data_IF_818801675415
#
_entry.id   IF_818801675415
#
_cell.length_a   1.000
_cell.length_b   1.000
_cell.length_c   1.000
_cell.angle_alpha   90.00
_cell.angle_beta   90.00
_cell.angle_gamma   90.00
#
_symmetry.space_group_name_H-M   'P 1'
#
loop_
_entity.id
_entity.type
_entity.pdbx_description
1 polymer ?
#
# COMPACT_ATOMS: atom_id res chain seq x y z
N UNK A 1 28.29 -11.00 -8.29
CA UNK A 1 28.06 -11.19 -6.78
C UNK A 1 27.18 -11.87 -6.52
N UNK A 2 27.49 -12.93 -5.54
CA UNK A 2 25.80 -13.66 -4.73
C UNK A 2 25.49 -12.42 -3.50
N UNK A 3 24.94 -12.14 -3.50
CA UNK A 3 24.40 -11.56 -2.03
C UNK A 3 23.88 -12.43 -1.35
N UNK A 4 24.50 -13.25 -0.85
CA UNK A 4 24.08 -14.27 0.09
C UNK A 4 23.91 -13.30 1.58
N UNK A 5 22.91 -13.71 2.44
CA UNK A 5 22.61 -12.76 3.89
C UNK A 5 22.06 -11.52 3.50
N UNK A 6 21.64 -10.86 2.43
CA UNK A 6 20.94 -9.79 2.17
C UNK A 6 19.70 -9.93 2.93
N UNK A 7 19.23 -9.30 4.27
CA UNK A 7 17.78 -9.37 4.91
C UNK A 7 16.71 -8.91 3.95
N UNK A 8 16.05 -9.34 4.34
CA UNK A 8 14.16 -8.63 3.51
C UNK A 8 14.33 -7.68 3.48
N UNK A 9 14.49 -6.50 4.25
CA UNK A 9 14.51 -5.06 4.91
C UNK A 9 15.54 -4.46 4.07
N UNK A 10 16.66 -5.24 4.31
CA UNK A 10 17.81 -4.33 3.09
C UNK A 10 17.44 -4.83 1.25
N UNK A 11 17.10 -5.77 0.93
CA UNK A 11 16.47 -5.69 -0.15
C UNK A 11 15.41 -4.73 -0.58
N UNK A 12 14.59 -4.92 -0.04
CA UNK A 12 13.50 -3.88 0.13
C UNK A 12 14.11 -2.18 0.11
N UNK A 13 14.56 -2.09 1.05
CA UNK A 13 15.58 -0.81 0.84
C UNK A 13 16.52 -0.83 -0.32
N UNK A 14 17.22 -1.61 -1.27
CA UNK A 14 17.69 -1.86 -2.39
C UNK A 14 16.98 -1.67 -3.19
N UNK A 15 16.05 -2.42 -3.42
CA UNK A 15 14.60 -1.85 -4.74
C UNK A 15 14.28 -0.90 -4.79
N UNK A 16 13.53 -0.54 -3.73
CA UNK A 16 12.88 0.84 -3.58
C UNK A 16 13.81 2.23 -4.18
N UNK A 17 15.22 2.00 -3.61
CA UNK A 17 16.00 2.67 -4.47
C UNK A 17 16.24 3.22 -5.92
N UNK A 18 16.25 1.60 -6.14
CA UNK A 18 16.82 1.17 -7.75
C UNK A 18 15.65 1.95 -8.19
N UNK A 19 14.47 1.81 -8.04
CA UNK A 19 13.00 2.07 -8.67
C UNK A 19 12.29 3.65 -8.24
N UNK A 20 12.90 4.08 -7.64
CA UNK A 20 12.46 5.68 -7.24
C UNK A 20 11.25 5.45 -6.64
N UNK A 21 11.59 4.92 -5.10
CA UNK A 21 10.49 4.53 -4.28
C UNK A 21 10.47 5.68 -3.24
N UNK A 22 10.19 6.53 -2.73
CA UNK A 22 9.99 7.08 -1.39
C UNK A 22 9.16 6.09 -0.15
N UNK A 23 8.07 5.69 -0.08
CA UNK A 23 7.63 5.36 1.02
C UNK A 23 6.90 3.56 0.44
N UNK A 24 6.97 2.82 1.11
CA UNK A 24 5.86 1.39 1.36
C UNK A 24 5.36 1.60 2.80
N UNK A 25 4.21 1.22 2.11
CA UNK A 25 3.44 0.73 3.40
C UNK A 25 2.74 -0.87 2.91
N UNK A 26 2.30 -1.46 4.38
CA UNK A 26 1.61 -2.81 4.16
C UNK A 26 0.40 -2.12 5.06
N UNK A 27 -1.06 -2.60 4.33
CA UNK A 27 -2.03 -2.33 4.83
C UNK A 27 -3.11 -3.78 4.63
N UNK A 28 -3.89 -3.53 4.90
CA UNK A 28 -5.25 -4.85 5.03
C UNK A 28 -4.86 -6.02 6.00
N UNK A 29 -5.17 -6.99 5.74
CA UNK A 29 -5.65 -8.10 6.75
C UNK A 29 -4.28 -8.77 7.20
N UNK A 30 -3.39 -9.00 6.34
CA UNK A 30 -2.18 -9.96 6.09
C UNK A 30 -0.91 -9.02 6.78
N UNK A 31 -1.03 -7.34 6.56
CA UNK A 31 -0.07 -6.49 7.24
C UNK A 31 0.97 -6.58 8.12
N UNK A 32 0.66 -7.36 8.98
CA UNK A 32 1.51 -7.75 10.41
C UNK A 32 2.22 -8.92 9.78
N UNK A 33 2.00 -9.66 9.11
CA UNK A 33 2.17 -10.97 8.63
C UNK A 33 3.37 -10.54 7.18
N UNK A 34 3.30 -9.60 7.00
CA UNK A 34 4.29 -9.14 5.66
C UNK A 34 5.04 -8.51 6.44
N UNK A 35 5.08 -7.49 7.81
CA UNK A 35 6.10 -7.08 8.37
C UNK A 35 7.22 -8.29 8.79
N UNK A 36 6.35 -8.91 9.56
CA UNK A 36 7.50 -10.35 10.35
C UNK A 36 8.18 -11.00 9.06
N UNK A 37 7.89 -10.85 7.90
CA UNK A 37 8.87 -11.24 6.72
C UNK A 37 9.78 -10.13 6.74
N UNK A 38 9.39 -9.00 6.66
CA UNK A 38 10.76 -8.13 6.84
C UNK A 38 11.73 -8.40 7.86
N UNK A 39 11.13 -8.75 9.18
CA UNK A 39 11.80 -8.87 10.16
C UNK A 39 12.86 -10.08 10.16
N UNK A 40 12.88 -11.00 9.13
CA UNK A 40 13.50 -12.26 8.79
C UNK A 40 12.58 -13.30 9.57
N UNK A 41 11.30 -13.51 10.02
CA UNK A 41 11.01 -14.39 10.57
C UNK A 41 10.11 -14.86 9.10
N UNK A 42 9.96 -16.39 9.20
CA UNK A 42 9.35 -17.21 8.56
C UNK A 42 7.61 -16.97 8.88
N UNK A 43 6.81 -17.17 8.10
CA UNK A 43 5.83 -17.02 8.22
C UNK A 43 4.59 -18.49 7.75
N UNK A 44 3.57 -18.29 8.06
CA UNK A 44 2.44 -19.54 7.78
C UNK A 44 1.36 -19.23 7.05
N UNK A 45 0.89 -18.76 5.50
CA UNK A 45 -0.15 -18.42 5.08
C UNK A 45 -1.59 -19.57 5.27
N UNK A 46 -1.97 -19.00 6.39
CA UNK A 46 -3.13 -19.65 6.68
C UNK A 46 -4.42 -19.25 5.62
N UNK A 47 -4.53 -18.38 5.11
CA UNK A 47 -5.33 -18.22 3.67
C UNK A 47 -5.02 -18.15 2.55
N UNK A 48 -4.84 -19.04 1.35
CA UNK A 48 -3.59 -19.20 0.14
C UNK A 48 -4.15 -18.25 -0.91
N UNK A 49 -5.59 -17.72 -0.55
CA UNK A 49 -6.03 -16.65 -1.18
C UNK A 49 -5.87 -15.07 -1.16
N UNK A 50 -5.24 -15.01 0.25
CA UNK A 50 -5.29 -13.89 0.49
C UNK A 50 -3.94 -13.38 0.15
N UNK A 51 -4.21 -11.69 -0.72
CA UNK A 51 -2.98 -11.08 -1.11
C UNK A 51 -2.37 -10.41 0.21
N UNK A 52 -0.93 -9.66 -0.15
CA UNK A 52 -0.49 -9.26 1.12
C UNK A 52 -0.75 -7.33 0.06
N UNK A 53 -0.94 -6.33 0.61
CA UNK A 53 -1.48 -4.99 0.47
C UNK A 53 -0.53 -4.10 0.44
N UNK A 54 0.54 -4.08 -0.13
CA UNK A 54 1.36 -3.40 -0.50
C UNK A 54 1.19 -1.78 -1.41
N UNK A 55 1.45 -0.61 -0.18
CA UNK A 55 1.23 0.66 -1.38
C UNK A 55 2.33 1.13 -1.38
N UNK A 56 2.63 1.44 -2.39
CA UNK A 56 4.00 2.62 -2.86
C UNK A 56 3.63 4.23 -3.24
N UNK A 57 4.82 5.15 -2.94
CA UNK A 57 4.82 6.53 -3.45
C UNK A 57 5.82 6.38 -3.67
N UNK A 58 6.45 6.99 -4.81
CA UNK A 58 7.61 7.65 -5.87
C UNK A 58 8.04 8.76 -5.32
N UNK A 59 9.14 9.28 -5.42
CA UNK A 59 10.20 9.99 -5.31
C UNK A 59 9.89 11.16 -6.00
N UNK A 60 9.75 10.92 -6.93
CA UNK A 60 9.07 11.83 -8.21
C UNK A 60 7.67 11.59 -8.79
N UNK A 61 7.24 12.27 -9.84
CA UNK A 61 6.09 11.99 -10.66
C UNK A 61 6.35 10.47 -10.93
N UNK A 62 5.19 10.40 -11.22
CA UNK A 62 4.69 8.55 -11.91
C UNK A 62 5.12 8.87 -13.12
N UNK A 63 5.58 7.83 -13.47
CA UNK A 63 6.12 7.25 -15.01
C UNK A 63 4.76 7.86 -16.04
N UNK A 64 5.14 7.95 -17.04
CA UNK A 64 3.69 8.71 -18.09
C UNK A 64 2.88 7.32 -18.15
N UNK A 65 2.05 7.61 -18.77
CA UNK A 65 0.95 6.52 -18.38
C UNK A 65 1.63 5.42 -20.16
N UNK A 66 2.49 5.38 -20.45
CA UNK A 66 2.69 4.23 -21.48
C UNK A 66 3.63 4.19 -21.09
N UNK A 67 4.31 4.52 -20.32
CA UNK A 67 5.25 3.36 -19.21
C UNK A 67 5.55 2.75 -17.92
N UNK A 68 3.98 3.18 -17.74
CA UNK A 68 3.62 3.16 -16.04
C UNK A 68 3.30 1.75 -15.94
N UNK A 69 2.92 1.05 -16.84
CA UNK A 69 2.52 -1.00 -17.22
C UNK A 69 3.92 -1.44 -16.68
N UNK A 70 4.82 -0.94 -17.59
CA UNK A 70 6.11 -1.72 -17.65
C UNK A 70 7.13 -1.35 -16.26
N UNK A 71 6.57 -0.03 -15.40
CA UNK A 71 7.36 0.28 -15.06
C UNK A 71 6.38 -0.68 -13.34
N UNK A 72 5.64 -0.49 -13.29
CA UNK A 72 4.69 -1.39 -12.46
C UNK A 72 5.03 -2.61 -12.50
N UNK A 73 4.71 -3.63 -13.50
CA UNK A 73 5.29 -4.74 -13.45
C UNK A 73 7.32 -5.19 -13.12
N UNK A 74 7.92 -4.41 -13.53
CA UNK A 74 8.99 -4.56 -12.99
C UNK A 74 8.99 -4.45 -11.60
N UNK A 75 8.14 -3.64 -10.56
CA UNK A 75 8.43 -3.30 -9.26
C UNK A 75 7.39 -4.80 -8.64
N UNK A 76 6.66 -4.89 -8.95
CA UNK A 76 5.50 -5.96 -8.84
C UNK A 76 6.39 -7.28 -8.37
N UNK A 77 6.61 -7.31 -9.89
CA UNK A 77 7.91 -8.45 -10.02
C UNK A 77 9.14 -8.74 -8.33
N UNK A 78 9.85 -7.35 -8.26
CA UNK A 78 11.09 -7.40 -7.31
C UNK A 78 10.34 -7.22 -6.09
N UNK A 79 9.35 -6.96 -5.86
CA UNK A 79 8.36 -6.69 -4.68
C UNK A 79 7.87 -8.24 -4.16
N UNK A 80 7.56 -8.86 -5.26
CA UNK A 80 6.63 -10.06 -4.73
C UNK A 80 7.95 -10.81 -3.84
N UNK A 81 9.61 -10.92 -4.54
CA UNK A 81 10.28 -11.57 -4.34
C UNK A 81 10.58 -11.72 -2.55
N UNK A 82 10.56 -10.12 -2.25
CA UNK A 82 11.02 -9.82 -1.38
C UNK A 82 9.59 -10.38 0.24
N UNK A 83 8.69 -10.57 -0.36
CA UNK A 83 7.67 -10.92 0.23
C UNK A 83 6.97 -12.25 0.37
N UNK A 84 8.01 -13.43 -0.35
CA UNK A 84 7.73 -14.40 -0.46
C UNK A 84 7.42 -15.09 1.22
N UNK A 85 6.25 -16.28 1.19
CA UNK A 85 5.41 -16.38 0.37
C UNK A 85 3.62 -15.64 -0.46
N UNK A 86 3.80 -14.40 -0.22
CA UNK A 86 2.82 -13.56 -0.66
C UNK A 86 2.54 -13.36 -2.08
N UNK A 87 1.71 -13.44 -2.89
CA UNK A 87 1.40 -12.59 -4.07
C UNK A 87 0.82 -11.35 -3.25
N UNK A 88 1.25 -10.58 -3.93
CA UNK A 88 0.67 -9.01 -3.37
C UNK A 88 0.04 -8.64 -4.39
N UNK A 89 -1.12 -7.47 -3.77
CA UNK A 89 -1.93 -6.72 -4.55
C UNK A 89 -0.86 -5.20 -3.83
N UNK A 90 -0.20 -4.66 -5.64
CA UNK A 90 0.62 -3.63 -5.19
C UNK A 90 -0.36 -2.61 -6.06
N UNK A 91 -0.49 -1.28 -5.03
CA UNK A 91 -1.21 0.14 -5.40
C UNK A 91 -0.33 1.53 -5.34
N UNK A 92 0.29 2.09 -6.59
CA UNK A 92 0.94 2.98 -6.44
C UNK A 92 -0.38 4.05 -6.33
N UNK A 93 -0.04 4.53 -4.85
CA UNK A 93 -1.03 5.31 -4.26
C UNK A 93 -1.46 6.67 -4.79
N UNK A 94 -0.50 7.05 -5.53
CA UNK A 94 -0.50 8.39 -6.43
C UNK A 94 -1.73 8.83 -6.73
N UNK A 95 -2.03 7.22 -7.55
CA UNK A 95 -3.23 6.93 -8.60
C UNK A 95 -4.61 6.70 -8.40
N UNK A 96 -4.64 6.56 -6.66
CA UNK A 96 -5.53 6.50 -5.46
C UNK A 96 -6.52 7.78 -5.20
N UNK A 97 -7.32 8.02 -4.86
CA UNK A 97 -8.41 9.20 -3.92
C UNK A 97 -7.35 8.66 -2.85
N UNK A 98 -7.61 9.84 -1.96
CA UNK A 98 -7.31 10.63 -0.75
C UNK A 98 -7.35 9.33 0.56
N UNK A 99 -9.01 9.61 0.09
CA UNK A 99 -9.50 8.35 1.36
C UNK A 99 -8.69 7.05 1.41
N UNK A 100 -8.81 6.55 -0.26
CA UNK A 100 -7.71 5.64 -0.05
C UNK A 100 -6.63 5.32 0.43
N UNK A 101 -5.92 6.20 0.27
CA UNK A 101 -4.94 6.56 0.41
C UNK A 101 -4.68 6.70 2.23
N UNK A 102 -5.50 6.98 3.08
CA UNK A 102 -5.47 7.31 4.22
C UNK A 102 -5.13 5.45 4.73
N UNK A 103 -5.96 4.87 4.08
CA UNK A 103 -6.65 3.39 4.63
C UNK A 103 -4.75 2.61 4.63
N UNK A 104 -3.98 2.98 3.36
CA UNK A 104 -2.58 2.28 3.53
C UNK A 104 -1.57 3.58 4.99
N UNK A 105 -2.05 4.99 5.07
CA UNK A 105 -1.33 5.25 5.84
C UNK A 105 -1.46 4.89 7.32
N UNK A 106 -2.78 3.89 7.78
CA UNK A 106 -2.59 3.62 9.00
C UNK A 106 -2.38 2.37 8.94
N UNK A 107 -1.97 1.93 7.93
CA UNK A 107 -0.93 0.90 7.87
C UNK A 107 0.42 0.87 8.40
N UNK A 108 0.83 -0.27 8.27
CA UNK A 108 2.32 -0.12 8.42
C UNK A 108 3.56 0.71 7.72
N UNK A 109 4.19 1.39 7.96
CA UNK A 109 5.15 2.20 7.07
C UNK A 109 6.39 1.53 6.91
N UNK A 110 7.17 0.70 6.22
CA UNK A 110 7.79 -0.38 6.14
C UNK A 110 9.17 0.24 5.63
N UNK A 111 8.77 1.43 4.82
CA UNK A 111 9.98 1.88 4.08
C UNK A 111 10.03 3.45 3.96
N UNK A 112 10.89 4.52 4.24
CA UNK A 112 10.78 5.62 3.89
C UNK A 112 12.14 6.22 3.15
N UNK A 113 12.60 6.82 2.76
CA UNK A 113 13.29 7.24 1.97
C UNK A 113 13.60 8.60 3.44
N UNK A 114 13.08 9.15 3.75
CA UNK A 114 13.47 9.99 4.80
C UNK A 114 12.14 10.54 5.70
N UNK A 115 12.22 11.00 6.99
CA UNK A 115 11.71 10.94 7.97
C UNK A 115 10.50 12.30 7.34
N UNK A 116 11.17 13.18 7.10
CA UNK A 116 10.82 14.54 6.20
C UNK A 116 10.06 14.30 5.13
N UNK A 117 9.99 13.46 4.19
CA UNK A 117 9.29 12.84 3.08
C UNK A 117 7.81 12.11 3.27
N UNK A 118 8.12 11.03 4.62
CA UNK A 118 7.10 10.51 4.91
C UNK A 118 6.08 11.46 5.81
N UNK A 119 6.53 12.76 6.81
CA UNK A 119 5.26 13.05 7.41
C UNK A 119 5.12 14.05 6.40
N UNK A 120 5.42 15.05 5.61
CA UNK A 120 4.77 15.47 4.26
C UNK A 120 3.78 15.17 3.69
N UNK A 121 4.00 14.02 3.49
CA UNK A 121 3.27 13.15 3.06
C UNK A 121 2.02 12.27 3.42
N UNK A 122 1.94 12.01 4.80
CA UNK A 122 0.92 11.41 5.73
C UNK A 122 0.42 12.93 5.89
N UNK A 123 0.54 13.93 6.19
CA UNK A 123 -0.15 15.45 6.63
C UNK A 123 -0.56 15.85 5.40
N UNK A 124 -0.45 15.81 3.87
CA UNK A 124 -1.04 15.92 3.12
C UNK A 124 -1.95 14.97 3.12
N UNK A 125 -2.12 13.98 3.18
CA UNK A 125 -3.28 12.90 3.13
C UNK A 125 -4.13 12.97 4.17
N UNK A 126 -4.12 13.29 5.56
CA UNK A 126 -4.43 13.72 6.24
C UNK A 126 -5.62 14.90 6.24
N UNK A 127 -5.02 15.40 5.72
CA UNK A 127 -5.46 17.02 5.30
C UNK A 127 -6.79 16.78 4.48
N UNK A 128 -6.44 16.09 2.84
CA UNK A 128 -7.19 15.69 2.12
C UNK A 128 -8.56 14.91 2.20
N UNK A 129 -8.07 13.89 3.35
CA UNK A 129 -8.95 12.98 3.68
C UNK A 129 -10.27 13.54 4.94
N UNK A 130 -9.65 14.60 5.56
CA UNK A 130 -10.45 15.13 6.51
C UNK A 130 -11.26 16.21 5.22
N UNK A 131 -10.74 16.92 4.76
CA UNK A 131 -11.78 17.57 3.50
C UNK A 131 -12.80 16.65 3.16
N UNK A 132 -12.44 15.80 2.39
CA UNK A 132 -13.52 14.95 1.98
C UNK A 132 -14.62 13.99 3.35
N UNK A 133 -13.91 13.76 4.24
CA UNK A 133 -15.28 13.57 5.31
C UNK A 133 -16.42 13.57 5.38
N UNK A 134 -16.83 14.81 5.28
CA UNK A 134 -18.34 15.23 5.56
C UNK A 134 -18.88 14.86 4.73
N UNK A 135 -18.92 14.94 2.98
CA UNK A 135 -19.16 14.15 1.97
C UNK A 135 -19.62 12.87 1.90
N UNK A 136 -18.52 12.10 2.50
CA UNK A 136 -18.43 10.74 2.76
C UNK A 136 -19.10 10.45 3.63
N UNK A 137 -19.76 10.92 4.78
CA UNK A 137 -20.30 10.73 5.90
C UNK A 137 -21.87 10.76 5.89
N UNK A 138 -22.25 11.53 4.74
CA UNK A 138 -23.73 12.31 4.64
C UNK A 138 -23.90 11.01 3.34
N UNK A 139 -23.23 11.04 1.95
CA UNK A 139 -23.56 10.14 1.15
C UNK A 139 -24.00 8.32 1.17
N UNK A 140 -23.00 8.31 3.27
CA UNK A 140 -23.21 7.01 3.42
C UNK A 140 -24.49 6.88 4.61
N UNK A 141 -24.54 8.07 5.13
CA UNK A 141 -25.95 8.28 5.61
C UNK A 141 -27.65 8.01 4.75
N UNK A 142 -27.34 8.43 3.64
CA UNK A 142 -28.81 8.81 2.91
C UNK A 142 -28.26 7.11 1.87
N UNK A 143 -27.10 6.33 1.70
CA UNK A 143 -27.61 5.27 1.18
C UNK A 143 -28.13 4.24 2.36
N UNK A 144 -27.54 4.54 3.74
CA UNK A 144 -28.61 3.94 4.89
C UNK A 144 -29.97 4.04 5.34
N UNK A 145 -30.28 5.11 5.00
CA UNK A 145 -31.76 5.81 4.88
C UNK A 145 -32.17 4.95 3.55
N UNK A 146 -31.76 5.16 2.55
CA UNK A 146 -32.29 4.28 1.38
C UNK A 146 -32.42 2.73 1.61
N UNK A 147 -31.58 1.76 2.24
CA UNK A 147 -31.79 0.71 2.81
C UNK A 147 -32.92 0.34 3.57
N UNK A 148 -32.68 1.03 4.91
CA UNK A 148 -33.50 1.29 5.79
C UNK A 148 -35.20 1.32 4.93
N UNK A 149 -35.27 2.21 4.27
CA UNK A 149 -36.58 2.41 3.21
C UNK A 149 -37.25 1.60 2.13
N UNK A 150 -36.05 0.77 1.59
CA UNK A 150 -36.59 -0.53 0.81
C UNK A 150 -37.38 -1.57 1.72
N UNK A 151 -38.48 -1.85 1.06
CA UNK A 151 -39.29 -3.04 1.62
C UNK A 151 -38.68 -4.48 1.45
N UNK A 152 -38.85 -5.46 2.48
CA UNK A 152 -38.17 -6.50 2.27
C UNK A 152 -39.15 -6.90 1.42
N UNK A 153 -38.00 -7.84 0.04
CA UNK A 153 -38.85 -8.30 -0.78
C UNK A 153 -39.07 -9.86 -0.30
N UNK A 154 -40.56 -10.34 -0.54
CA UNK A 154 -41.09 -11.29 -0.26
C UNK A 154 -40.70 -12.62 -0.85
#
# INVERSE_FOLDING_TARGET
>A
MVYMGESPSNKLARLCREHGIALVYLFGSQAQLGARILAGESVVIKDPLADLDVGVVTEGPLPQPSQRLKFYAALYNDLEEVFEPFHLDLVLLEENHSVFQLEAVKGICVYQVSQERRDTYEMMILRRAADFRPFLQKYLREVLEEVQNTPPED
#
